data_IF_983413285630
#
_entry.id   IF_983413285630
#
_cell.length_a   1.000
_cell.length_b   1.000
_cell.length_c   1.000
_cell.angle_alpha   90.00
_cell.angle_beta   90.00
_cell.angle_gamma   90.00
#
_symmetry.space_group_name_H-M   'P 1'
#
loop_
_entity.id
_entity.type
_entity.pdbx_description
1 polymer ?
#
# COMPACT_ATOMS: atom_id res chain seq x y z
N UNK A 1 28.88 -38.36 -8.09
CA UNK A 1 27.88 -39.81 -7.87
C UNK A 1 26.75 -39.03 -7.55
N UNK A 2 25.44 -39.34 -8.60
CA UNK A 2 24.07 -38.67 -8.39
C UNK A 2 23.55 -39.50 -6.79
N UNK A 3 22.83 -38.72 -6.07
CA UNK A 3 22.11 -38.81 -4.58
C UNK A 3 21.24 -38.73 -4.56
N UNK A 4 20.02 -38.84 -3.62
CA UNK A 4 18.71 -38.69 -3.75
C UNK A 4 18.97 -36.81 -3.44
N UNK A 5 19.88 -36.36 -2.48
CA UNK A 5 20.01 -35.01 -2.47
C UNK A 5 20.43 -33.91 -3.74
N UNK A 6 21.09 -34.78 -4.47
CA UNK A 6 21.61 -33.74 -5.66
C UNK A 6 20.61 -33.57 -7.01
N UNK A 7 19.84 -35.42 -6.89
CA UNK A 7 18.91 -34.97 -8.25
C UNK A 7 17.46 -34.50 -7.66
N UNK A 8 17.01 -34.69 -6.43
CA UNK A 8 16.26 -34.40 -5.74
C UNK A 8 16.00 -32.92 -5.14
N UNK A 9 16.81 -32.06 -5.07
CA UNK A 9 17.15 -30.83 -4.39
C UNK A 9 16.15 -29.67 -4.20
N UNK A 10 14.95 -30.08 -4.79
CA UNK A 10 14.18 -29.52 -4.62
C UNK A 10 13.31 -29.82 -3.25
N UNK A 11 13.39 -31.09 -3.41
CA UNK A 11 12.80 -31.34 -1.76
C UNK A 11 13.39 -31.16 -0.65
N UNK A 12 14.65 -31.18 -0.58
CA UNK A 12 15.05 -30.77 0.53
C UNK A 12 15.52 -29.12 1.03
N UNK A 13 15.94 -29.04 2.56
CA UNK A 13 16.30 -27.73 2.56
C UNK A 13 17.56 -27.68 2.32
N UNK A 14 18.34 -25.89 1.78
CA UNK A 14 19.45 -25.93 1.41
C UNK A 14 20.64 -25.65 2.31
N UNK A 15 21.56 -26.30 1.67
CA UNK A 15 22.65 -26.82 3.09
C UNK A 15 23.31 -25.85 3.22
N UNK A 16 23.97 -25.08 4.17
CA UNK A 16 24.90 -24.15 4.77
C UNK A 16 26.01 -24.23 3.82
N UNK A 17 26.64 -25.35 2.72
CA UNK A 17 27.50 -24.49 1.82
C UNK A 17 26.72 -24.06 0.68
N UNK A 18 25.77 -24.27 0.11
CA UNK A 18 25.17 -24.04 -1.14
C UNK A 18 24.49 -22.19 -0.67
N UNK A 19 24.09 -22.37 0.56
CA UNK A 19 23.90 -20.99 1.13
C UNK A 19 24.95 -19.89 0.91
N UNK A 20 25.94 -20.46 1.75
CA UNK A 20 27.33 -19.75 1.47
C UNK A 20 27.90 -19.20 0.13
N UNK A 21 28.00 -20.21 -0.54
CA UNK A 21 28.37 -20.38 -1.98
C UNK A 21 27.43 -19.34 -2.59
N UNK A 22 26.22 -18.95 -2.63
CA UNK A 22 24.85 -18.59 -3.15
C UNK A 22 25.36 -16.56 -3.06
N UNK A 23 25.79 -16.60 -1.64
CA UNK A 23 26.43 -14.80 -0.81
C UNK A 23 27.74 -14.63 -1.64
N UNK A 24 28.36 -15.30 -1.41
CA UNK A 24 29.54 -15.34 -2.09
C UNK A 24 29.64 -15.08 -3.64
N UNK A 25 29.26 -16.30 -3.84
CA UNK A 25 29.41 -15.97 -5.78
C UNK A 25 27.79 -16.25 -6.50
N UNK A 26 26.70 -16.44 -5.83
CA UNK A 26 25.71 -16.57 -6.60
C UNK A 26 25.35 -15.19 -7.24
N UNK A 27 23.37 -15.34 -7.96
CA UNK A 27 23.12 -14.48 -8.67
C UNK A 27 21.67 -14.05 -7.74
N UNK A 28 22.65 -12.96 -7.24
CA UNK A 28 21.40 -12.74 -6.09
C UNK A 28 20.43 -11.50 -7.19
N UNK A 29 18.91 -12.17 -7.01
CA UNK A 29 17.47 -11.25 -7.65
C UNK A 29 16.96 -10.88 -6.85
N UNK A 30 16.33 -9.39 -6.95
CA UNK A 30 15.66 -8.55 -5.85
C UNK A 30 14.42 -9.02 -6.88
N UNK A 31 13.07 -8.73 -6.13
CA UNK A 31 11.70 -8.72 -6.41
C UNK A 31 11.30 -6.88 -6.43
N UNK A 32 10.55 -6.38 -7.03
CA UNK A 32 10.24 -5.14 -7.36
C UNK A 32 9.69 -4.93 -5.68
N UNK A 33 8.76 -5.95 -4.91
CA UNK A 33 8.48 -5.52 -3.72
C UNK A 33 9.76 -5.06 -2.55
N UNK A 34 10.88 -5.63 -2.64
CA UNK A 34 11.71 -5.90 -1.80
C UNK A 34 12.57 -4.09 -2.20
N UNK A 35 12.28 -3.45 -3.17
CA UNK A 35 12.57 -2.30 -3.82
C UNK A 35 12.27 -1.57 -3.23
N UNK A 36 10.63 -1.46 -3.53
CA UNK A 36 9.43 -0.48 -2.78
C UNK A 36 8.98 -0.53 -1.54
N UNK A 37 9.70 -1.52 -0.16
CA UNK A 37 9.64 -1.13 0.78
C UNK A 37 10.96 -0.36 1.41
N UNK A 38 12.03 -0.09 0.44
CA UNK A 38 12.63 1.37 0.71
C UNK A 38 11.89 2.22 1.20
N UNK A 39 11.25 2.74 0.31
CA UNK A 39 10.12 4.02 0.49
C UNK A 39 9.30 3.51 1.92
N UNK A 40 9.08 2.24 2.64
CA UNK A 40 8.26 1.99 3.47
C UNK A 40 8.67 2.10 4.88
N UNK A 41 10.41 1.49 4.57
CA UNK A 41 11.19 1.61 6.40
C UNK A 41 11.39 2.96 6.47
N UNK A 42 11.71 2.69 7.52
CA UNK A 42 12.21 3.73 8.41
C UNK A 42 13.44 4.56 7.88
N UNK A 43 14.24 5.30 8.29
CA UNK A 43 15.61 6.04 7.14
C UNK A 43 16.66 5.14 7.84
N UNK A 44 16.72 4.48 9.14
CA UNK A 44 17.88 3.50 9.67
C UNK A 44 17.63 2.46 8.97
N UNK A 45 16.50 1.65 9.11
CA UNK A 45 16.10 0.40 8.52
C UNK A 45 16.51 0.22 6.60
N UNK A 46 16.11 1.16 6.16
CA UNK A 46 16.30 1.76 4.85
C UNK A 46 18.18 1.58 4.36
N UNK A 47 18.58 2.25 5.20
CA UNK A 47 19.87 2.43 5.17
C UNK A 47 21.15 1.21 5.22
N UNK A 48 20.22 0.15 6.72
CA UNK A 48 21.01 -0.89 6.53
C UNK A 48 20.57 -1.92 5.41
N UNK A 49 19.61 -1.77 4.79
CA UNK A 49 19.30 -2.82 3.58
C UNK A 49 20.02 -2.27 2.72
N UNK A 50 20.40 -1.04 2.54
CA UNK A 50 20.96 -0.57 1.08
C UNK A 50 22.45 -0.95 1.65
N UNK A 51 22.93 -0.44 2.51
CA UNK A 51 24.58 -1.16 2.63
C UNK A 51 25.03 -2.44 2.29
N UNK A 52 23.54 -3.51 2.90
CA UNK A 52 23.41 -4.86 2.86
C UNK A 52 23.79 -4.93 1.08
N UNK A 53 22.95 -4.77 0.29
CA UNK A 53 22.82 -4.67 -1.25
C UNK A 53 24.11 -4.03 -1.72
N UNK A 54 24.72 -2.94 -1.06
CA UNK A 54 25.61 -2.85 -1.66
C UNK A 54 27.47 -3.66 -1.49
N UNK A 55 26.90 -4.26 -0.29
CA UNK A 55 27.83 -5.63 -0.46
C UNK A 55 28.31 -7.02 -1.20
N UNK A 56 26.76 -7.21 -1.49
CA UNK A 56 26.82 -7.89 -3.11
C UNK A 56 27.38 -7.02 -4.17
N UNK A 57 27.92 -6.17 -4.41
CA UNK A 57 28.03 -5.79 -5.28
C UNK A 57 27.95 -6.46 -6.96
N UNK A 58 29.57 -7.71 -7.34
CA UNK A 58 28.31 -7.60 -8.83
C UNK A 58 27.66 -9.19 -8.74
N UNK A 59 27.51 -9.64 -7.61
CA UNK A 59 26.19 -10.31 -7.25
C UNK A 59 25.12 -10.02 -7.39
N UNK A 60 24.86 -8.93 -7.30
CA UNK A 60 23.53 -8.22 -7.62
C UNK A 60 23.21 -7.91 -8.69
N UNK A 61 21.71 -8.64 -9.26
CA UNK A 61 20.95 -8.13 -10.47
C UNK A 61 19.62 -7.71 -10.33
N UNK A 62 19.03 -7.51 -11.31
CA UNK A 62 17.39 -6.71 -10.98
C UNK A 62 16.81 -7.19 -13.32
N UNK A 63 15.83 -8.19 -12.76
CA UNK A 63 15.24 -7.77 -13.86
C UNK A 63 14.44 -6.89 -14.76
N UNK A 64 14.31 -6.82 -15.62
CA UNK A 64 14.12 -5.42 -16.81
C UNK A 64 12.73 -5.19 -15.81
N UNK A 65 11.74 -6.38 -16.07
CA UNK A 65 10.59 -6.39 -15.45
C UNK A 65 10.84 -5.81 -14.09
N UNK A 66 11.22 -5.70 -13.38
CA UNK A 66 11.18 -5.42 -11.68
C UNK A 66 11.75 -4.11 -11.50
N UNK A 67 12.80 -3.49 -12.81
CA UNK A 67 12.77 -2.13 -12.91
C UNK A 67 11.77 -1.40 -13.26
N UNK A 68 11.01 -1.84 -14.43
CA UNK A 68 9.54 -1.22 -14.93
C UNK A 68 8.22 -1.63 -13.51
N UNK A 69 8.41 -2.48 -12.78
CA UNK A 69 6.90 -2.13 -11.96
C UNK A 69 7.99 -1.28 -10.53
N UNK A 70 8.83 -1.38 -9.74
CA UNK A 70 9.53 -0.54 -9.01
C UNK A 70 8.90 0.71 -10.11
N UNK A 71 9.59 1.22 -10.88
CA UNK A 71 9.48 2.44 -11.67
C UNK A 71 7.94 3.03 -11.62
N UNK A 72 6.96 1.98 -12.11
CA UNK A 72 5.97 2.90 -11.54
C UNK A 72 4.79 2.44 -10.47
N UNK A 73 5.34 2.00 -9.67
CA UNK A 73 4.83 1.92 -7.98
C UNK A 73 5.45 2.58 -7.24
N UNK A 74 6.79 3.11 -7.76
CA UNK A 74 7.19 4.00 -6.42
C UNK A 74 6.47 5.21 -5.84
N UNK A 75 6.31 5.96 -6.59
CA UNK A 75 5.19 6.99 -6.24
C UNK A 75 3.83 6.51 -5.41
N UNK A 76 3.36 5.55 -5.81
CA UNK A 76 2.19 4.58 -4.79
C UNK A 76 2.68 4.39 -3.59
N UNK A 77 3.73 3.94 -3.63
CA UNK A 77 4.59 3.21 -2.09
C UNK A 77 5.43 4.48 -1.60
N UNK A 78 5.49 6.00 -1.77
CA UNK A 78 6.15 6.68 -0.88
C UNK A 78 4.81 7.28 -0.57
N UNK A 79 3.38 7.55 -1.12
CA UNK A 79 2.14 7.96 -0.62
C UNK A 79 1.92 7.26 0.27
N UNK A 80 1.55 6.32 0.10
CA UNK A 80 1.37 5.09 0.78
C UNK A 80 1.62 5.26 2.54
N UNK A 81 3.69 5.59 2.42
CA UNK A 81 3.69 5.50 3.68
C UNK A 81 3.73 6.87 4.61
N UNK A 82 2.87 7.73 3.41
CA UNK A 82 3.06 8.73 4.06
C UNK A 82 1.91 9.20 4.58
N UNK A 83 0.73 8.32 3.88
CA UNK A 83 -0.67 8.68 4.36
C UNK A 83 -0.87 7.48 5.69
N UNK A 84 0.18 6.35 5.87
CA UNK A 84 -0.20 5.93 7.23
C UNK A 84 -0.49 6.74 8.29
N UNK A 85 1.36 8.17 8.21
CA UNK A 85 1.49 8.75 9.11
C UNK A 85 -0.11 10.39 9.65
N UNK A 86 0.12 10.39 8.39
CA UNK A 86 -1.27 11.14 8.32
C UNK A 86 -2.67 10.58 8.60
N UNK A 87 -2.74 9.26 8.60
CA UNK A 87 -4.55 8.43 8.94
C UNK A 87 -4.11 8.43 10.09
N UNK A 88 -2.94 8.38 11.05
CA UNK A 88 -2.83 7.73 12.89
C UNK A 88 -3.15 9.51 13.28
N UNK A 89 -2.36 10.42 12.39
CA UNK A 89 -2.65 11.80 13.40
C UNK A 89 -3.71 12.44 13.08
N UNK A 90 -4.73 11.82 12.30
CA UNK A 90 -6.39 12.25 12.16
C UNK A 90 -6.97 11.28 13.19
N UNK A 91 -6.60 10.09 13.04
CA UNK A 91 -7.35 9.19 14.03
C UNK A 91 -6.76 9.47 15.36
N UNK A 92 -6.07 9.91 15.98
CA UNK A 92 -5.35 10.31 16.88
C UNK A 92 -5.80 11.58 17.48
N UNK A 93 -6.25 12.53 16.84
CA UNK A 93 -7.28 14.18 16.97
C UNK A 93 -8.61 13.46 16.80
N UNK A 94 -9.48 12.56 16.68
CA UNK A 94 -10.57 12.45 16.32
C UNK A 94 -10.76 11.77 18.31
N UNK A 95 -9.97 10.78 18.42
CA UNK A 95 -9.79 10.16 19.81
C UNK A 95 -9.83 11.03 21.09
N UNK A 96 -8.89 12.32 20.62
CA UNK A 96 -8.97 13.83 21.58
C UNK A 96 -9.92 13.79 22.13
N UNK A 97 -10.48 14.33 20.83
CA UNK A 97 -11.80 15.31 21.22
C UNK A 97 -13.18 14.43 21.69
N UNK A 98 -12.85 12.88 21.37
CA UNK A 98 -13.92 11.99 22.06
C UNK A 98 -13.63 12.17 23.43
N UNK A 99 -12.00 12.00 23.92
CA UNK A 99 -11.79 12.25 25.26
C UNK A 99 -12.44 13.19 26.20
N UNK A 100 -12.37 14.86 25.75
CA UNK A 100 -12.46 15.56 25.62
C UNK A 100 -13.91 15.74 26.34
N UNK A 101 -14.86 15.49 24.84
CA UNK A 101 -16.53 15.15 24.94
C UNK A 101 -17.01 14.29 26.35
N UNK A 102 -16.85 13.24 26.38
CA UNK A 102 -16.86 12.06 27.47
C UNK A 102 -16.04 13.11 29.10
N UNK A 103 -15.35 13.66 29.61
CA UNK A 103 -14.57 14.50 30.17
C UNK A 103 -15.72 15.75 30.66
N UNK A 104 -16.27 16.21 29.43
CA UNK A 104 -17.00 17.57 29.69
C UNK A 104 -18.80 17.02 29.64
N UNK A 105 -18.78 15.90 29.23
CA UNK A 105 -20.01 15.26 30.14
C UNK A 105 -20.33 14.77 31.34
N UNK A 106 -19.18 14.04 31.84
CA UNK A 106 -18.83 14.00 33.08
C UNK A 106 -18.84 15.52 34.20
N UNK A 107 -18.21 16.17 33.72
CA UNK A 107 -18.09 17.80 34.25
C UNK A 107 -19.24 18.56 35.06
N UNK A 108 -20.15 18.22 33.76
CA UNK A 108 -21.62 18.99 33.48
C UNK A 108 -22.63 18.12 34.68
N UNK A 109 -22.36 16.98 34.53
CA UNK A 109 -23.23 15.64 35.71
C UNK A 109 -22.60 16.14 36.98
N UNK A 110 -21.43 16.09 37.16
CA UNK A 110 -20.83 16.74 38.81
C UNK A 110 -21.15 17.97 39.47
N UNK A 111 -21.23 18.93 38.36
CA UNK A 111 -20.56 20.56 38.35
C UNK A 111 -19.52 20.92 39.01
N UNK A 112 -18.84 20.12 38.00
CA UNK A 112 -17.32 20.59 38.32
C UNK A 112 -16.51 21.99 38.19
N UNK A 113 -15.58 22.65 38.82
CA UNK A 113 -15.52 23.78 38.94
C UNK A 113 -14.64 24.05 37.26
N UNK A 114 -14.65 24.84 36.83
CA UNK A 114 -14.12 25.59 35.68
C UNK A 114 -12.54 25.40 35.69
N UNK A 115 -11.57 25.17 36.98
CA UNK A 115 -10.32 25.24 36.64
C UNK A 115 -10.22 24.04 36.89
N UNK A 116 -10.28 23.31 37.85
CA UNK A 116 -10.37 21.29 37.24
C UNK A 116 -10.80 21.24 36.61
N UNK A 117 -11.44 21.54 35.81
CA UNK A 117 -11.99 20.75 34.03
C UNK A 117 -10.98 21.24 33.09
N UNK A 118 -10.77 22.60 33.61
CA UNK A 118 -9.35 23.09 32.60
C UNK A 118 -7.86 22.40 32.55
N UNK A 119 -7.62 22.00 34.03
CA UNK A 119 -6.67 21.50 34.45
C UNK A 119 -6.36 19.59 33.73
N UNK A 120 -7.78 18.98 34.04
CA UNK A 120 -7.86 17.78 33.71
C UNK A 120 -7.97 17.76 31.74
N UNK A 121 -8.43 18.83 31.54
CA UNK A 121 -8.45 18.75 29.37
C UNK A 121 -6.61 19.05 29.00
N UNK A 122 -6.23 20.47 30.21
CA UNK A 122 -4.90 20.28 30.05
C UNK A 122 -3.66 19.36 29.61
N UNK A 123 -3.80 18.09 30.83
CA UNK A 123 -3.09 17.07 30.53
C UNK A 123 -2.83 16.35 29.65
N UNK A 124 -4.73 15.88 29.24
CA UNK A 124 -5.12 14.93 28.12
C UNK A 124 -4.28 15.91 26.96
N UNK A 125 -4.17 16.66 26.68
CA UNK A 125 -3.96 17.90 25.73
C UNK A 125 -2.31 17.91 25.57
N UNK A 126 -1.69 17.97 26.77
CA UNK A 126 -0.09 17.39 26.92
C UNK A 126 0.47 16.67 26.85
N UNK A 127 -0.52 15.13 26.78
CA UNK A 127 -0.21 13.59 26.95
C UNK A 127 -0.25 13.73 25.19
N UNK A 128 -1.50 14.07 24.81
CA UNK A 128 -1.38 13.70 23.13
C UNK A 128 -0.34 14.78 22.21
N UNK A 129 -0.16 15.44 22.74
CA UNK A 129 0.91 16.65 21.90
C UNK A 129 2.48 15.97 22.06
N UNK A 130 2.54 15.17 23.38
CA UNK A 130 3.65 14.64 23.46
C UNK A 130 3.84 13.00 22.16
N UNK A 131 2.99 12.30 22.43
CA UNK A 131 2.62 11.69 21.62
C UNK A 131 2.66 11.74 20.17
N UNK A 132 2.32 12.91 19.86
CA UNK A 132 2.44 13.60 18.04
C UNK A 132 3.48 13.78 17.91
N UNK A 133 4.35 14.77 19.01
CA UNK A 133 6.02 15.07 19.16
C UNK A 133 6.33 13.63 18.27
N UNK A 134 6.44 12.69 19.38
CA UNK A 134 7.53 11.86 19.18
C UNK A 134 6.98 10.75 17.90
N UNK A 135 5.64 10.73 16.84
CA UNK A 135 5.14 10.26 15.93
C UNK A 135 6.15 11.29 14.80
N UNK A 136 5.85 12.57 15.54
CA UNK A 136 6.74 13.35 14.16
C UNK A 136 7.93 13.61 13.62
N UNK A 137 8.80 12.51 15.61
CA UNK A 137 10.07 12.73 15.34
C UNK A 137 10.54 11.29 14.35
N UNK A 138 9.92 10.60 14.07
CA UNK A 138 9.92 9.13 13.22
C UNK A 138 9.27 9.33 12.10
N UNK A 139 8.41 10.29 11.28
CA UNK A 139 8.13 10.53 10.29
C UNK A 139 8.70 10.91 9.36
N UNK A 140 9.04 10.63 7.95
CA UNK A 140 10.36 11.17 7.46
C UNK A 140 9.94 12.45 6.73
N UNK A 141 10.73 13.72 6.67
CA UNK A 141 10.75 14.66 6.25
C UNK A 141 10.57 14.49 4.76
N UNK A 142 9.66 15.05 4.49
CA UNK A 142 9.54 15.53 2.55
C UNK A 142 10.53 15.83 2.07
N UNK A 143 11.95 16.08 3.06
CA UNK A 143 12.86 16.30 2.11
C UNK A 143 13.59 15.48 1.85
N UNK A 144 13.50 13.88 2.90
CA UNK A 144 14.47 13.12 2.81
C UNK A 144 13.98 11.62 2.19
N UNK A 145 12.55 11.92 1.08
CA UNK A 145 11.94 9.99 1.59
C UNK A 145 11.20 10.42 0.16
N UNK A 146 11.20 11.55 -0.92
CA UNK A 146 10.58 10.85 -2.02
C UNK A 146 10.04 12.53 -2.92
N UNK A 147 11.15 13.55 -2.90
CA UNK A 147 10.87 14.56 -3.71
C UNK A 147 10.46 13.85 -5.26
N UNK A 148 9.44 14.54 -6.05
CA UNK A 148 8.76 14.27 -7.47
C UNK A 148 10.24 14.07 -8.62
N UNK A 149 11.17 14.53 -7.98
CA UNK A 149 12.44 14.68 -8.46
C UNK A 149 13.74 13.83 -8.60
N UNK A 150 14.41 13.30 -9.99
CA UNK A 150 15.38 12.59 -9.57
C UNK A 150 16.85 12.97 -8.53
N UNK A 151 16.52 14.15 -8.91
CA UNK A 151 17.65 15.13 -8.38
C UNK A 151 17.50 15.31 -6.46
N UNK A 152 16.54 14.71 -6.06
CA UNK A 152 15.77 15.19 -4.75
C UNK A 152 15.46 13.42 -4.00
N UNK A 153 15.80 12.76 -4.97
CA UNK A 153 15.30 11.34 -4.23
C UNK A 153 16.50 10.36 -3.50
N UNK A 154 16.95 10.47 -2.29
CA UNK A 154 18.37 9.92 -1.57
C UNK A 154 18.16 8.45 -2.49
N UNK A 155 17.01 7.72 -2.56
CA UNK A 155 16.45 6.10 -2.64
C UNK A 155 16.78 6.19 -3.84
N UNK A 156 16.53 6.47 -4.63
CA UNK A 156 16.81 6.33 -6.47
C UNK A 156 17.81 6.78 -6.69
N UNK A 157 18.84 7.70 -6.14
CA UNK A 157 20.26 7.92 -6.48
C UNK A 157 21.37 7.14 -6.09
N UNK A 158 20.41 6.36 -4.70
CA UNK A 158 21.47 5.15 -4.42
C UNK A 158 21.25 3.75 -5.50
N UNK A 159 20.44 3.60 -5.37
CA UNK A 159 19.81 2.47 -6.54
C UNK A 159 20.31 2.52 -7.64
N UNK A 160 20.64 3.85 -8.36
CA UNK A 160 21.39 4.04 -9.88
C UNK A 160 22.66 3.57 -9.51
N UNK A 161 23.22 3.98 -8.92
CA UNK A 161 25.03 4.07 -8.29
C UNK A 161 24.98 2.06 -8.00
N UNK A 162 23.94 1.58 -7.34
CA UNK A 162 24.11 0.20 -6.76
C UNK A 162 23.68 -0.39 -8.13
N UNK A 163 22.60 0.17 -8.73
CA UNK A 163 22.25 -0.81 -10.12
C UNK A 163 23.43 -1.00 -11.70
N UNK A 164 23.85 0.61 -11.13
CA UNK A 164 24.45 0.77 -12.87
C UNK A 164 25.06 -0.75 -13.37
N UNK A 165 24.96 -1.34 -14.38
CA UNK A 165 25.08 -2.16 -15.02
C UNK A 165 24.78 -3.41 -14.59
N UNK A 166 23.64 -3.58 -14.00
CA UNK A 166 23.20 -4.68 -13.02
C UNK A 166 21.73 -4.91 -13.51
N UNK A 167 21.30 -4.14 -14.46
CA UNK A 167 19.58 -4.26 -14.84
C UNK A 167 19.74 -5.13 -15.68
N UNK A 168 18.83 -6.49 -16.25
CA UNK A 168 18.80 -7.02 -17.25
C UNK A 168 17.70 -6.26 -18.44
N UNK A 169 18.19 -7.17 -19.62
CA UNK A 169 17.86 -6.20 -20.80
C UNK A 169 16.04 -6.13 -21.41
N UNK A 170 15.64 -5.29 -21.63
CA UNK A 170 14.42 -5.09 -22.33
C UNK A 170 14.46 -6.09 -22.81
N UNK A 171 13.21 -7.19 -23.10
CA UNK A 171 12.92 -7.96 -24.01
C UNK A 171 12.42 -7.24 -25.24
N UNK A 172 12.37 -8.19 -26.40
CA UNK A 172 11.94 -7.57 -28.14
C UNK A 172 10.73 -7.34 -27.91
N UNK A 173 10.08 -6.58 -29.33
CA UNK A 173 8.62 -6.80 -28.56
C UNK A 173 8.42 -8.60 -29.59
N UNK A 174 8.94 -9.23 -29.98
CA UNK A 174 9.09 -10.71 -30.45
C UNK A 174 8.57 -11.49 -29.37
N UNK A 175 9.97 -11.11 -28.57
CA UNK A 175 10.09 -11.80 -27.39
C UNK A 175 8.82 -11.39 -26.55
N UNK A 176 8.42 -10.48 -26.15
CA UNK A 176 7.39 -9.89 -25.23
C UNK A 176 6.13 -10.60 -25.89
N UNK A 177 5.50 -10.61 -27.13
CA UNK A 177 4.46 -11.98 -27.30
C UNK A 177 4.96 -13.02 -27.06
N UNK A 178 6.03 -13.36 -27.22
CA UNK A 178 6.03 -15.06 -26.88
C UNK A 178 5.99 -15.19 -25.93
N UNK A 179 6.69 -14.86 -25.00
CA UNK A 179 6.31 -14.91 -23.35
C UNK A 179 5.40 -14.45 -22.93
N UNK A 180 4.52 -13.86 -23.62
CA UNK A 180 2.63 -13.85 -22.27
C UNK A 180 2.50 -14.58 -23.02
N UNK A 181 1.97 -15.12 -24.83
CA UNK A 181 1.63 -16.22 -24.98
C UNK A 181 1.32 -17.67 -23.45
N UNK A 182 3.09 -17.83 -23.70
CA UNK A 182 3.72 -19.06 -22.38
C UNK A 182 3.12 -18.61 -21.42
N UNK A 183 2.75 -17.17 -21.10
CA UNK A 183 2.03 -17.14 -19.37
C UNK A 183 0.66 -17.20 -19.42
N UNK A 184 0.44 -16.94 -20.58
CA UNK A 184 -1.09 -17.29 -20.77
C UNK A 184 -1.86 -18.62 -20.64
N UNK A 185 -0.95 -19.19 -21.49
CA UNK A 185 -0.89 -21.00 -21.56
C UNK A 185 -0.66 -21.32 -19.91
N UNK A 186 0.54 -21.04 -19.54
CA UNK A 186 0.82 -21.46 -17.93
C UNK A 186 -0.18 -21.18 -17.24
N UNK A 187 -0.92 -19.85 -16.85
CA UNK A 187 -2.25 -19.30 -15.92
C UNK A 187 -3.50 -20.55 -16.43
N UNK A 188 -3.41 -20.42 -17.72
CA UNK A 188 -4.75 -21.87 -18.12
C UNK A 188 -4.39 -23.58 -17.37
N UNK A 189 -3.53 -23.15 -17.57
CA UNK A 189 -3.05 -24.81 -16.79
C UNK A 189 -1.85 -24.75 -15.57
N UNK A 190 -2.56 -23.67 -14.72
CA UNK A 190 -2.15 -24.01 -13.17
C UNK A 190 -0.58 -24.31 -13.09
N UNK A 191 0.40 -23.61 -14.11
CA UNK A 191 1.87 -23.77 -14.02
C UNK A 191 2.68 -22.64 -13.34
N UNK A 192 3.04 -22.33 -12.43
CA UNK A 192 4.04 -21.85 -11.57
C UNK A 192 5.00 -20.82 -12.84
N UNK A 193 5.51 -20.35 -12.32
CA UNK A 193 4.74 -18.79 -11.32
C UNK A 193 3.78 -18.14 -12.00
N UNK A 194 2.65 -17.48 -11.75
CA UNK A 194 2.44 -16.25 -12.08
C UNK A 194 0.65 -17.13 -11.70
N UNK A 195 -0.05 -18.06 -12.21
CA UNK A 195 -1.33 -18.61 -12.35
C UNK A 195 -2.11 -17.99 -10.90
N UNK A 196 -1.60 -17.65 -10.15
CA UNK A 196 -2.41 -17.25 -8.99
C UNK A 196 -3.13 -15.17 -9.28
N UNK A 197 -2.56 -15.21 -10.10
CA UNK A 197 -2.89 -13.65 -10.65
C UNK A 197 -3.89 -13.60 -12.09
N UNK A 198 -4.82 -15.01 -12.35
CA UNK A 198 -5.71 -15.11 -13.06
C UNK A 198 -7.09 -13.81 -12.71
N UNK A 199 -7.36 -12.89 -13.71
CA UNK A 199 -7.80 -12.32 -13.66
C UNK A 199 -7.86 -10.78 -13.09
N UNK A 200 -6.54 -10.69 -12.87
CA UNK A 200 -5.59 -9.21 -12.26
C UNK A 200 -4.92 -8.75 -13.86
N UNK A 201 -4.95 -7.37 -13.75
CA UNK A 201 -4.71 -6.65 -15.30
C UNK A 201 -3.83 -7.42 -15.93
N UNK A 202 -2.85 -7.30 -15.72
CA UNK A 202 -1.71 -7.73 -16.40
C UNK A 202 -1.35 -8.99 -15.56
N UNK A 203 -1.69 -10.44 -15.94
CA UNK A 203 -1.42 -11.60 -15.17
C UNK A 203 0.11 -12.03 -15.56
N UNK A 204 0.51 -11.59 -16.69
CA UNK A 204 2.11 -11.97 -17.00
C UNK A 204 3.22 -11.62 -16.69
N UNK A 205 2.72 -10.73 -15.76
CA UNK A 205 4.46 -9.81 -14.77
C UNK A 205 5.53 -10.74 -13.91
N UNK A 206 4.53 -11.92 -13.71
CA UNK A 206 5.55 -13.14 -12.56
C UNK A 206 6.08 -14.08 -13.69
N UNK A 207 5.57 -14.46 -14.88
CA UNK A 207 6.46 -15.24 -16.15
C UNK A 207 7.15 -14.89 -16.65
N UNK A 208 7.08 -13.26 -16.75
CA UNK A 208 8.15 -11.95 -17.51
C UNK A 208 9.33 -12.01 -16.79
N UNK A 209 9.12 -11.89 -15.49
CA UNK A 209 10.20 -11.87 -14.54
C UNK A 209 11.11 -12.90 -14.31
N UNK A 210 10.34 -14.12 -14.33
CA UNK A 210 10.75 -15.62 -14.04
C UNK A 210 11.88 -15.99 -15.22
N UNK A 211 10.77 -15.74 -16.55
CA UNK A 211 11.78 -15.82 -17.68
C UNK A 211 13.26 -15.29 -17.61
N UNK A 212 12.99 -13.78 -17.44
CA UNK A 212 14.14 -13.11 -17.59
C UNK A 212 15.17 -13.82 -16.33
N UNK A 213 14.84 -14.18 -15.15
CA UNK A 213 15.52 -14.91 -14.32
C UNK A 213 16.21 -16.15 -15.07
N UNK A 214 15.54 -16.80 -15.45
CA UNK A 214 16.12 -18.24 -16.40
C UNK A 214 17.18 -18.12 -17.66
N UNK A 215 16.94 -16.72 -18.10
CA UNK A 215 17.91 -16.17 -19.60
C UNK A 215 18.97 -15.65 -18.89
N UNK A 216 19.27 -15.28 -17.51
CA UNK A 216 20.37 -15.09 -16.46
C UNK A 216 21.29 -15.95 -15.82
N UNK A 217 20.31 -16.57 -15.29
CA UNK A 217 21.19 -17.68 -15.10
C UNK A 217 21.65 -18.52 -15.80
N UNK A 218 21.30 -18.89 -17.12
CA UNK A 218 21.68 -19.70 -18.06
C UNK A 218 22.49 -19.31 -18.99
N UNK A 219 23.30 -17.57 -18.45
CA UNK A 219 24.13 -17.15 -19.29
C UNK A 219 25.55 -17.20 -18.11
N UNK A 220 24.84 -16.68 -16.96
CA UNK A 220 26.11 -16.67 -15.52
C UNK A 220 26.53 -18.49 -14.96
N UNK A 221 26.03 -19.00 -15.21
CA UNK A 221 25.56 -20.40 -14.67
C UNK A 221 26.18 -20.34 -13.18
N UNK A 222 25.66 -19.77 -12.41
CA UNK A 222 26.18 -19.23 -10.81
C UNK A 222 24.54 -20.18 -9.79
N UNK A 223 24.86 -20.35 -9.25
CA UNK A 223 23.54 -20.62 -8.24
C UNK A 223 22.47 -19.41 -7.91
N UNK A 224 20.87 -19.31 -7.98
CA UNK A 224 20.32 -17.93 -8.49
C UNK A 224 20.08 -18.06 -6.57
N UNK A 225 19.67 -17.27 -6.19
CA UNK A 225 18.40 -16.39 -5.05
C UNK A 225 17.79 -15.37 -5.65
N UNK A 226 16.54 -15.69 -5.31
CA UNK A 226 15.44 -14.53 -5.44
C UNK A 226 15.12 -14.20 -4.14
N UNK A 227 15.25 -12.69 -4.04
CA UNK A 227 14.75 -12.30 -2.53
C UNK A 227 13.09 -11.44 -2.88
N UNK A 228 12.18 -12.04 -2.69
CA UNK A 228 10.89 -11.66 -2.37
C UNK A 228 10.02 -12.31 -1.41
N UNK A 229 9.53 -10.76 -1.08
CA UNK A 229 8.38 -10.82 0.13
C UNK A 229 7.27 -11.44 -0.39
N UNK A 230 6.82 -11.06 -1.79
CA UNK A 230 5.46 -12.32 -2.09
C UNK A 230 5.49 -13.68 -1.92
N UNK A 231 4.78 -14.11 -0.97
CA UNK A 231 4.53 -15.22 -0.65
C UNK A 231 3.21 -16.24 -0.85
N UNK A 232 3.29 -15.96 -2.18
CA UNK A 232 2.14 -16.88 -2.74
C UNK A 232 2.30 -18.15 -3.33
N UNK A 233 1.79 -19.26 -3.15
CA UNK A 233 1.59 -20.36 -3.48
C UNK A 233 2.18 -20.93 -4.76
N UNK A 234 1.89 -19.90 -5.71
CA UNK A 234 2.56 -20.67 -6.67
C UNK A 234 4.23 -20.32 -7.25
N UNK A 235 4.58 -19.50 -6.38
CA UNK A 235 6.16 -19.22 -6.12
C UNK A 235 6.86 -20.43 -4.90
N UNK A 236 5.92 -20.48 -3.76
CA UNK A 236 6.61 -21.17 -2.47
C UNK A 236 6.31 -22.65 -2.52
N UNK A 237 6.79 -23.67 -2.03
CA UNK A 237 6.31 -24.61 -1.21
C UNK A 237 6.38 -24.54 0.37
N UNK A 238 4.95 -24.86 0.56
CA UNK A 238 4.27 -24.43 2.20
C UNK A 238 3.61 -26.08 2.45
N UNK A 239 4.36 -26.53 3.70
CA UNK A 239 4.12 -27.78 3.65
C UNK A 239 3.74 -27.56 5.44
N UNK A 240 2.46 -28.22 5.77
CA UNK A 240 2.58 -28.35 7.40
C UNK A 240 2.12 -26.75 7.96
N UNK A 241 1.81 -25.48 7.31
CA UNK A 241 2.59 -24.07 8.13
C UNK A 241 3.82 -23.66 7.65
N UNK A 242 4.82 -23.89 7.13
CA UNK A 242 6.17 -23.66 6.98
C UNK A 242 6.64 -23.81 5.48
N UNK A 243 6.94 -22.40 5.30
CA UNK A 243 7.50 -22.21 4.28
C UNK A 243 8.83 -23.11 4.04
N UNK A 244 9.15 -23.81 2.83
CA UNK A 244 10.19 -24.50 2.57
C UNK A 244 11.37 -24.16 1.75
N UNK A 245 11.08 -23.32 0.82
CA UNK A 245 11.49 -22.89 -0.42
C UNK A 245 10.22 -22.67 -1.78
N UNK A 246 11.28 -22.52 -2.85
CA UNK A 246 10.90 -22.71 -3.80
C UNK A 246 10.27 -24.18 -4.21
N UNK A 247 8.91 -23.48 -5.39
CA UNK A 247 8.44 -24.77 -5.68
C UNK A 247 9.24 -25.90 -6.84
N UNK A 248 9.01 -27.20 -6.59
CA UNK A 248 9.94 -28.25 -6.96
C UNK A 248 9.78 -28.07 -8.49
N UNK A 249 8.72 -27.56 -8.87
CA UNK A 249 8.18 -27.09 -10.69
C UNK A 249 9.47 -26.41 -10.72
N UNK A 250 9.66 -24.55 -10.00
CA UNK A 250 10.56 -24.14 -10.68
C UNK A 250 12.43 -24.31 -10.22
N UNK A 251 12.49 -25.07 -9.24
CA UNK A 251 13.82 -25.51 -8.84
C UNK A 251 14.20 -26.06 -9.91
N UNK A 252 13.15 -27.55 -10.51
CA UNK A 252 13.40 -28.28 -11.61
C UNK A 252 13.43 -27.58 -13.22
N UNK A 253 12.71 -26.34 -13.25
CA UNK A 253 12.87 -25.77 -14.65
C UNK A 253 14.14 -24.76 -14.86
N UNK A 254 14.69 -24.39 -13.54
CA UNK A 254 15.74 -23.96 -13.53
C UNK A 254 17.14 -24.89 -13.52
N UNK A 255 16.79 -25.89 -13.02
CA UNK A 255 18.32 -26.86 -13.10
C UNK A 255 18.40 -27.68 -14.58
N UNK A 256 17.32 -27.41 -15.22
CA UNK A 256 17.08 -28.21 -17.11
C UNK A 256 17.38 -27.02 -17.69
N UNK A 257 16.68 -25.84 -17.68
CA UNK A 257 17.16 -24.67 -18.56
C UNK A 257 18.70 -24.10 -18.22
N UNK A 258 19.22 -23.49 -17.04
CA UNK A 258 20.30 -23.33 -16.12
C UNK A 258 21.37 -24.10 -16.19
N UNK A 259 20.99 -25.33 -15.58
CA UNK A 259 21.77 -26.31 -14.89
C UNK A 259 22.08 -25.91 -13.50
N UNK A 260 21.95 -25.28 -13.09
CA UNK A 260 22.07 -24.21 -11.51
C UNK A 260 20.95 -24.37 -10.19
N UNK A 261 21.53 -24.10 -9.41
CA UNK A 261 20.17 -24.36 -8.42
C UNK A 261 19.67 -23.05 -7.92
N UNK A 262 18.20 -22.95 -8.02
CA UNK A 262 17.29 -22.00 -7.16
C UNK A 262 17.20 -21.87 -5.67
N UNK A 263 17.17 -20.52 -5.24
CA UNK A 263 16.72 -20.52 -3.96
C UNK A 263 15.69 -19.16 -3.90
N UNK A 264 15.01 -19.04 -2.77
CA UNK A 264 13.95 -18.45 -2.57
C UNK A 264 13.96 -18.47 -1.29
N UNK A 265 14.24 -16.67 -0.68
CA UNK A 265 13.99 -15.68 0.86
C UNK A 265 13.15 -14.66 0.05
N UNK A 266 12.40 -14.58 1.74
CA UNK A 266 11.91 -13.16 1.65
C UNK A 266 13.45 -12.48 2.64
N UNK A 267 12.69 -10.75 2.36
CA UNK A 267 13.94 -9.63 2.75
C UNK A 267 14.07 -9.96 4.41
N UNK A 268 13.38 -10.46 5.09
CA UNK A 268 14.06 -11.33 6.52
C UNK A 268 14.92 -11.78 6.68
N UNK A 269 14.82 -13.00 5.59
CA UNK A 269 15.67 -14.36 5.62
C UNK A 269 16.74 -13.88 5.48
N UNK A 270 16.95 -13.03 4.10
CA UNK A 270 18.17 -12.66 3.23
C UNK A 270 18.71 -11.59 3.96
N UNK A 271 18.08 -10.91 5.01
CA UNK A 271 19.11 -9.78 6.13
C UNK A 271 20.03 -11.03 7.45
N UNK A 272 19.08 -11.90 7.46
CA UNK A 272 19.44 -12.63 8.73
C UNK A 272 20.49 -13.31 8.10
N UNK A 273 20.59 -13.60 6.67
CA UNK A 273 21.48 -14.75 6.30
C UNK A 273 22.71 -14.29 6.04
N UNK A 274 22.60 -12.29 5.40
CA UNK A 274 23.65 -11.51 5.31
C UNK A 274 24.13 -11.22 6.57
N UNK A 275 23.95 -11.25 7.33
CA UNK A 275 24.69 -10.82 8.91
C UNK A 275 25.57 -12.26 9.14
N UNK A 276 25.52 -13.70 8.71
CA UNK A 276 26.02 -15.10 8.98
C UNK A 276 26.92 -15.05 8.02
N UNK A 277 26.87 -14.58 6.56
CA UNK A 277 27.89 -14.76 5.53
C UNK A 277 28.27 -13.48 4.99
N UNK A 278 27.68 -12.39 5.28
CA UNK A 278 28.37 -10.94 4.91
C UNK A 278 29.28 -10.47 5.96
N UNK A 279 29.04 -10.94 7.41
CA UNK A 279 29.06 -9.94 8.52
C UNK A 279 28.44 -8.42 8.51
N UNK A 280 27.00 -8.48 7.62
CA UNK A 280 26.61 -7.10 7.46
C UNK A 280 26.02 -6.52 8.50
N UNK A 281 26.25 -7.17 9.56
CA UNK A 281 25.91 -6.18 11.22
C UNK A 281 24.63 -5.47 11.31
N UNK A 282 23.62 -6.00 10.52
CA UNK A 282 21.81 -5.66 10.32
C UNK A 282 21.00 -5.48 11.86
N UNK A 283 20.88 -4.60 12.14
CA UNK A 283 20.03 -4.72 13.10
C UNK A 283 18.70 -5.35 13.26
N UNK A 284 18.47 -5.86 14.60
CA UNK A 284 17.27 -6.72 14.87
C UNK A 284 15.89 -5.93 14.52
N UNK A 285 15.72 -4.70 14.56
CA UNK A 285 14.93 -3.77 14.20
C UNK A 285 14.66 -4.09 13.04
N UNK A 286 15.50 -3.93 12.15
CA UNK A 286 15.24 -3.83 10.69
C UNK A 286 14.72 -5.25 10.55
N UNK A 287 14.99 -6.22 10.86
CA UNK A 287 14.94 -7.80 11.03
C UNK A 287 13.64 -7.98 10.62
N UNK A 288 13.02 -7.35 11.71
CA UNK A 288 11.83 -7.68 12.50
C UNK A 288 10.77 -6.62 11.66
N UNK A 289 11.28 -5.41 10.71
CA UNK A 289 10.71 -4.56 10.02
C UNK A 289 10.39 -5.33 8.78
N UNK A 290 11.27 -5.97 8.56
CA UNK A 290 11.34 -6.69 6.88
C UNK A 290 10.49 -7.85 6.96
N UNK A 291 9.97 -8.34 8.82
CA UNK A 291 9.40 -9.29 8.46
C UNK A 291 8.04 -9.39 8.18
N UNK A 292 7.73 -7.96 9.46
CA UNK A 292 6.43 -7.59 9.35
C UNK A 292 5.77 -7.03 8.02
N UNK A 293 6.43 -6.09 7.34
CA UNK A 293 6.31 -5.94 5.43
C UNK A 293 5.83 -7.58 5.05
N UNK A 294 6.45 -8.47 4.98
CA UNK A 294 5.44 -9.49 4.74
C UNK A 294 4.50 -9.96 5.02
N UNK A 295 3.80 -10.10 6.66
CA UNK A 295 2.58 -9.87 6.85
C UNK A 295 1.60 -9.17 6.74
N UNK A 296 2.05 -7.80 6.43
CA UNK A 296 1.27 -6.60 6.02
C UNK A 296 1.23 -6.80 4.53
N UNK A 297 1.53 -7.68 3.85
CA UNK A 297 1.02 -7.60 2.42
C UNK A 297 -0.26 -8.45 2.30
N UNK A 298 -0.77 -9.11 3.17
CA UNK A 298 -2.11 -9.64 3.42
C UNK A 298 -2.78 -9.11 4.12
N UNK A 299 -2.86 -8.00 4.99
CA UNK A 299 -3.83 -7.01 5.48
C UNK A 299 -3.24 -5.43 5.04
N UNK A 300 -4.30 -4.84 4.80
CA UNK A 300 -4.19 -3.56 4.91
C UNK A 300 -4.12 -2.89 6.21
N UNK A 301 -2.69 -1.59 6.27
CA UNK A 301 -2.81 -1.26 7.56
C UNK A 301 -4.00 -0.59 8.23
N UNK A 302 -4.75 -0.40 7.47
CA UNK A 302 -5.96 0.15 7.74
C UNK A 302 -6.84 -1.08 8.78
N UNK A 303 -6.86 -2.05 8.36
CA UNK A 303 -7.76 -3.00 9.27
C UNK A 303 -6.96 -3.59 10.22
N UNK A 304 -5.46 -3.55 10.52
CA UNK A 304 -4.97 -3.92 11.41
C UNK A 304 -5.37 -3.18 12.82
N UNK A 305 -5.17 -1.61 11.98
CA UNK A 305 -5.47 -0.43 13.30
C UNK A 305 -7.10 -0.41 13.49
N UNK A 306 -7.79 -0.74 12.57
CA UNK A 306 -8.81 -1.11 12.73
C UNK A 306 -9.45 -2.29 14.03
N UNK A 307 -8.93 -3.11 13.79
CA UNK A 307 -9.05 -4.42 14.75
C UNK A 307 -8.08 -4.06 16.35
N UNK A 308 -7.40 -3.19 16.08
CA UNK A 308 -6.76 -2.60 17.33
C UNK A 308 -7.88 -1.69 17.97
N UNK A 309 -8.78 -0.95 17.13
CA UNK A 309 -9.77 -0.27 17.77
C UNK A 309 -10.92 -0.62 17.98
N UNK A 310 -11.30 -1.97 17.71
CA UNK A 310 -12.48 -3.09 17.80
C UNK A 310 -12.49 -3.66 19.11
N UNK A 311 -10.61 -3.30 19.65
CA UNK A 311 -10.36 -4.25 20.72
C UNK A 311 -10.19 -3.46 22.27
N UNK A 312 -10.33 -1.45 21.71
CA UNK A 312 -10.66 -0.47 22.55
C UNK A 312 -11.85 -0.06 22.73
N UNK A 313 -12.33 0.01 23.71
CA UNK A 313 -13.47 -0.14 24.50
C UNK A 313 -14.21 2.10 23.95
N UNK A 314 -14.31 2.13 22.42
CA UNK A 314 -14.41 3.57 22.15
C UNK A 314 -15.99 3.26 22.07
N UNK A 315 -16.77 4.05 22.68
CA UNK A 315 -17.63 4.53 22.36
C UNK A 315 -18.59 4.37 20.80
N UNK A 316 -19.89 3.96 20.60
CA UNK A 316 -20.17 4.01 19.38
C UNK A 316 -20.20 5.26 18.36
N UNK A 317 -20.42 6.42 18.99
CA UNK A 317 -20.55 7.95 18.74
C UNK A 317 -18.90 8.16 18.37
N UNK A 318 -18.17 7.91 19.50
CA UNK A 318 -16.56 8.09 18.84
C UNK A 318 -16.65 7.69 17.54
N UNK A 319 -16.36 6.34 17.51
CA UNK A 319 -16.40 5.56 16.21
C UNK A 319 -16.62 6.13 15.07
N UNK A 320 -18.24 6.98 15.05
CA UNK A 320 -18.34 7.16 14.08
C UNK A 320 -18.03 8.72 13.17
N UNK A 321 -17.87 9.31 14.42
CA UNK A 321 -16.74 10.51 13.78
C UNK A 321 -15.91 10.53 13.48
N UNK A 322 -15.17 9.89 14.33
CA UNK A 322 -13.76 9.17 13.00
C UNK A 322 -13.56 8.69 11.96
N UNK A 323 -14.76 7.85 11.62
CA UNK A 323 -14.99 6.77 10.20
C UNK A 323 -15.80 8.04 9.45
N UNK A 324 -16.12 9.17 9.72
CA UNK A 324 -16.74 10.29 8.73
C UNK A 324 -15.46 11.10 8.54
N UNK A 325 -14.51 11.39 9.76
CA UNK A 325 -13.65 12.13 9.33
C UNK A 325 -12.30 11.66 8.22
N UNK A 326 -12.09 10.02 8.46
CA UNK A 326 -10.91 9.44 7.57
C UNK A 326 -11.77 9.51 6.14
N UNK A 327 -12.72 9.15 6.14
CA UNK A 327 -13.79 9.41 4.78
C UNK A 327 -13.37 10.31 3.97
N UNK A 328 -14.03 11.53 4.31
CA UNK A 328 -13.64 12.58 4.25
C UNK A 328 -12.27 13.28 3.64
N UNK A 329 -11.11 12.63 4.56
CA UNK A 329 -10.29 12.97 3.61
C UNK A 329 -9.56 12.27 2.48
N UNK A 330 -10.44 10.94 2.77
CA UNK A 330 -9.59 9.81 1.52
C UNK A 330 -10.56 10.52 0.12
N UNK A 331 -11.71 10.53 0.44
CA UNK A 331 -12.86 11.56 -1.28
C UNK A 331 -12.08 13.01 -1.62
N UNK A 332 -11.32 13.73 -0.26
CA UNK A 332 -10.81 15.02 -0.84
C UNK A 332 -9.29 14.36 -1.22
N UNK A 333 -8.52 13.36 -1.26
CA UNK A 333 -7.40 13.49 -2.02
C UNK A 333 -7.64 12.71 -3.45
N UNK A 334 -9.04 11.73 -3.56
CA UNK A 334 -9.22 11.38 -4.37
C UNK A 334 -9.57 12.51 -5.84
N UNK A 335 -9.69 13.56 -5.05
CA UNK A 335 -10.49 14.67 -5.47
C UNK A 335 -9.46 15.32 -6.43
N UNK A 336 -8.11 15.95 -5.39
CA UNK A 336 -7.38 16.41 -5.93
C UNK A 336 -5.86 15.63 -6.58
N UNK A 337 -5.97 14.98 -7.06
CA UNK A 337 -5.75 13.68 -8.11
C UNK A 337 -6.52 14.22 -9.90
N UNK A 338 -8.09 14.86 -9.49
CA UNK A 338 -8.38 15.52 -10.34
C UNK A 338 -7.80 15.91 -11.85
N UNK A 339 -7.82 16.10 -12.97
CA UNK A 339 -7.19 17.53 -13.62
C UNK A 339 -8.17 18.88 -13.11
N UNK A 340 -8.70 19.07 -11.66
CA UNK A 340 -9.63 20.51 -11.93
C UNK A 340 -9.24 21.09 -10.42
N UNK A 341 -9.15 22.32 -10.33
CA UNK A 341 -9.26 23.03 -9.39
C UNK A 341 -9.63 22.26 -8.25
N UNK A 342 -9.25 22.31 -6.98
CA UNK A 342 -10.27 21.97 -5.67
C UNK A 342 -9.58 22.82 -5.03
N UNK A 343 -10.93 23.44 -3.74
CA UNK A 343 -10.68 24.39 -3.17
C UNK A 343 -11.93 23.28 -1.82
N UNK A 344 -11.29 24.41 -0.40
CA UNK A 344 -12.16 23.58 0.56
C UNK A 344 -14.06 24.84 0.69
N UNK A 345 -14.76 24.13 0.44
CA UNK A 345 -15.77 25.06 0.73
C UNK A 345 -15.68 25.51 2.85
N UNK A 346 -16.65 27.00 2.38
CA UNK A 346 -16.59 27.50 3.63
C UNK A 346 -16.90 26.71 5.34
N UNK A 347 -15.98 26.27 5.98
CA UNK A 347 -16.43 25.56 7.23
C UNK A 347 -15.24 24.32 7.28
N UNK A 348 -14.91 24.08 5.43
CA UNK A 348 -13.52 22.87 6.22
C UNK A 348 -14.19 21.52 6.04
N UNK A 349 -15.51 21.23 5.63
CA UNK A 349 -15.60 20.01 5.90
C UNK A 349 -16.00 19.19 4.38
N UNK A 350 -16.46 20.08 3.46
CA UNK A 350 -16.49 19.67 1.90
C UNK A 350 -15.94 20.32 0.92
N UNK A 351 -15.70 19.93 -0.20
CA UNK A 351 -14.67 20.25 -0.99
C UNK A 351 -15.67 21.18 -2.39
N UNK A 352 -15.48 21.99 -3.32
CA UNK A 352 -15.32 22.97 -4.45
C UNK A 352 -14.99 22.46 -5.79
N UNK A 353 -15.04 21.99 -6.20
CA UNK A 353 -14.33 21.87 -8.11
C UNK A 353 -14.95 22.88 -9.01
N UNK A 354 -13.46 23.21 -9.41
CA UNK A 354 -13.90 24.20 -10.66
C UNK A 354 -13.21 23.51 -12.12
N UNK A 355 -14.36 22.90 -12.68
CA UNK A 355 -13.95 22.13 -14.08
C UNK A 355 -13.60 22.91 -15.02
N UNK A 356 -13.07 22.38 -15.64
CA UNK A 356 -12.10 23.18 -17.31
C UNK A 356 -13.19 24.35 -17.77
N UNK A 357 -14.70 24.50 -17.67
CA UNK A 357 -15.44 25.19 -18.31
C UNK A 357 -15.96 26.29 -17.13
N UNK A 358 -15.19 26.29 -16.22
CA UNK A 358 -15.47 27.36 -15.59
C UNK A 358 -16.71 27.11 -13.90
N UNK A 359 -17.28 25.73 -14.59
CA UNK A 359 -18.61 25.07 -13.45
C UNK A 359 -17.97 24.90 -12.49
N UNK A 360 -18.78 25.34 -11.22
CA UNK A 360 -18.36 24.70 -9.93
C UNK A 360 -19.25 23.64 -9.02
N UNK A 361 -18.64 22.72 -8.68
CA UNK A 361 -19.33 21.42 -8.11
C UNK A 361 -19.27 21.44 -6.58
N UNK A 362 -20.18 21.38 -6.18
CA UNK A 362 -20.27 20.70 -4.41
C UNK A 362 -20.04 19.25 -4.36
N UNK A 363 -18.90 18.94 -3.47
CA UNK A 363 -18.73 17.65 -3.44
C UNK A 363 -19.00 17.37 -1.78
N UNK A 364 -19.79 16.65 -1.25
CA UNK A 364 -20.01 16.58 0.05
C UNK A 364 -19.56 14.90 0.31
N UNK A 365 -18.74 14.65 1.66
CA UNK A 365 -18.58 12.70 1.37
C UNK A 365 -19.54 12.61 2.59
N UNK A 366 -19.85 11.63 3.11
CA UNK A 366 -20.84 10.83 3.81
C UNK A 366 -20.28 9.90 3.70
N UNK A 367 -20.31 9.44 5.17
CA UNK A 367 -19.96 8.19 5.75
C UNK A 367 -20.83 7.39 6.35
N UNK A 368 -21.14 6.20 6.00
CA UNK A 368 -22.33 5.33 6.95
C UNK A 368 -22.08 3.70 7.22
N UNK A 369 -22.57 3.85 8.47
CA UNK A 369 -21.86 2.52 9.14
C UNK A 369 -22.60 1.23 8.59
N UNK A 370 -22.04 0.52 8.20
CA UNK A 370 -22.76 -0.56 7.56
C UNK A 370 -23.40 -1.36 8.41
N UNK A 371 -22.93 -1.54 9.83
CA UNK A 371 -23.75 -2.07 10.54
C UNK A 371 -25.19 -1.47 11.48
N UNK A 372 -25.59 0.19 11.22
CA UNK A 372 -26.26 0.60 11.85
C UNK A 372 -27.67 0.41 11.00
N UNK A 373 -28.57 0.11 11.78
CA UNK A 373 -30.16 -0.19 11.75
C UNK A 373 -30.85 1.13 11.23
N UNK A 374 -30.28 2.44 11.23
CA UNK A 374 -30.70 3.64 11.03
C UNK A 374 -30.80 3.55 9.25
N UNK A 375 -31.73 4.06 8.79
CA UNK A 375 -32.32 3.78 6.99
C UNK A 375 -30.88 5.17 6.67
N UNK A 376 -30.34 5.44 5.28
CA UNK A 376 -29.53 6.49 5.21
C UNK A 376 -29.81 7.37 4.62
N UNK A 377 -31.63 7.57 4.20
CA UNK A 377 -32.68 8.26 3.84
C UNK A 377 -32.21 9.91 4.46
N UNK A 378 -32.88 10.14 6.10
CA UNK A 378 -33.06 10.58 6.55
C UNK A 378 -31.84 11.76 7.04
N UNK A 379 -30.57 11.00 6.95
CA UNK A 379 -29.39 11.13 7.53
C UNK A 379 -28.38 12.24 5.84
N UNK A 380 -28.76 11.20 4.76
CA UNK A 380 -28.74 12.39 3.98
C UNK A 380 -28.97 13.60 3.28
N UNK A 381 -30.94 13.45 3.67
CA UNK A 381 -31.35 14.67 3.57
C UNK A 381 -30.85 15.88 4.70
N UNK A 382 -30.67 15.43 5.96
CA UNK A 382 -30.08 16.64 7.09
C UNK A 382 -28.57 16.44 6.74
N UNK A 383 -27.88 16.25 5.75
CA UNK A 383 -26.78 16.48 5.41
C UNK A 383 -26.48 17.54 4.63
N UNK A 384 -27.82 17.20 3.46
CA UNK A 384 -27.54 18.41 2.19
C UNK A 384 -28.22 19.54 2.92
N UNK A 385 -29.63 19.43 3.69
CA UNK A 385 -29.77 20.62 3.69
C UNK A 385 -29.52 21.42 4.76
N UNK A 386 -28.68 21.37 5.73
CA UNK A 386 -27.66 21.72 6.63
C UNK A 386 -26.42 22.47 5.85
N UNK A 387 -26.12 21.47 4.57
CA UNK A 387 -24.53 22.11 3.97
C UNK A 387 -24.81 23.14 2.48
N UNK A 388 -26.19 22.67 2.02
CA UNK A 388 -26.63 23.25 0.74
C UNK A 388 -27.55 24.48 1.83
N UNK A 389 -27.41 25.70 2.01
CA UNK A 389 -28.40 26.66 2.44
C UNK A 389 -28.35 27.44 0.95
N UNK A 390 -29.57 28.53 0.79
CA UNK A 390 -29.60 29.25 -0.20
C UNK A 390 -28.46 30.07 -1.04
N UNK A 391 -27.00 30.49 0.12
CA UNK A 391 -25.61 31.04 -0.44
C UNK A 391 -25.26 30.40 -1.37
N UNK A 392 -25.66 28.97 -1.33
CA UNK A 392 -24.78 28.50 -2.79
C UNK A 392 -25.12 28.30 -3.98
N UNK A 393 -26.80 28.29 -4.06
CA UNK A 393 -27.50 28.25 -5.51
C UNK A 393 -27.61 28.98 -6.41
N UNK A 394 -26.63 30.19 -6.20
CA UNK A 394 -26.45 31.08 -7.40
C UNK A 394 -24.82 30.62 -8.44
N UNK A 395 -23.64 30.10 -7.52
CA UNK A 395 -22.37 29.95 -7.83
C UNK A 395 -21.82 28.34 -8.14
N UNK A 396 -23.17 27.53 -7.59
CA UNK A 396 -22.85 25.90 -8.09
C UNK A 396 -23.67 25.35 -8.49
N UNK A 397 -22.99 24.69 -10.09
CA UNK A 397 -23.91 24.23 -10.70
C UNK A 397 -24.35 22.52 -10.79
N UNK A 398 -23.80 21.91 -9.45
CA UNK A 398 -24.73 20.94 -8.99
C UNK A 398 -23.73 20.57 -7.83
N UNK A 399 -24.57 19.31 -7.02
CA UNK A 399 -24.06 18.86 -5.98
C UNK A 399 -23.81 17.53 -6.12
N UNK A 400 -22.53 16.70 -5.77
CA UNK A 400 -22.02 15.63 -5.76
C UNK A 400 -22.01 14.73 -3.97
N UNK A 401 -22.61 13.73 -3.78
CA UNK A 401 -22.72 13.51 -2.63
C UNK A 401 -22.07 11.78 -2.30
N UNK A 402 -20.29 11.52 -1.94
CA UNK A 402 -19.72 10.38 -2.40
C UNK A 402 -20.48 10.12 -0.67
N UNK A 403 -20.34 8.16 -1.06
CA UNK A 403 -21.12 7.78 -0.04
C UNK A 403 -20.03 6.00 -0.21
N UNK A 404 -19.56 6.04 1.37
CA UNK A 404 -18.91 4.80 1.34
C UNK A 404 -19.99 3.13 1.58
N UNK A 405 -21.35 3.58 0.78
CA UNK A 405 -22.22 2.73 0.61
C UNK A 405 -23.26 2.92 -0.36
N UNK A 406 -23.75 1.72 -1.48
CA UNK A 406 -24.35 2.28 -2.46
C UNK A 406 -26.03 2.74 -1.51
N UNK A 407 -26.48 3.45 -2.18
CA UNK A 407 -28.17 4.38 -1.64
C UNK A 407 -29.14 4.09 -2.90
N UNK A 408 -29.75 2.67 -2.52
CA UNK A 408 -30.99 2.59 -3.39
C UNK A 408 -31.89 3.48 -4.11
N UNK A 409 -31.73 3.60 -5.44
CA UNK A 409 -33.24 4.38 -5.79
C UNK A 409 -34.20 4.87 -5.59
N UNK A 410 -34.77 4.11 -5.23
CA UNK A 410 -36.37 4.20 -4.14
C UNK A 410 -36.26 4.96 -2.80
N UNK A 411 -34.81 4.85 -2.80
CA UNK A 411 -34.93 6.08 -1.12
C UNK A 411 -34.50 7.60 -1.86
N UNK A 412 -33.18 7.30 -2.51
CA UNK A 412 -33.45 8.98 -3.18
C UNK A 412 -34.56 9.20 -3.69
N UNK A 413 -35.76 8.81 -4.77
CA UNK A 413 -37.17 8.99 -4.67
C UNK A 413 -37.59 9.49 -4.18
N UNK A 414 -37.82 9.06 -2.86
CA UNK A 414 -38.61 9.05 -1.48
C UNK A 414 -38.11 10.44 -1.11
N UNK A 415 -37.09 10.85 -1.52
CA UNK A 415 -36.34 11.85 -0.54
C UNK A 415 -36.24 13.06 -1.46
N UNK A 416 -36.61 12.67 -2.84
CA UNK A 416 -36.99 14.09 -4.00
C UNK A 416 -35.04 14.13 -4.22
N UNK A 417 -34.62 13.76 -4.31
CA UNK A 417 -32.97 14.30 -4.49
C UNK A 417 -32.65 13.60 -6.03
N UNK A 418 -33.46 14.23 -7.09
CA UNK A 418 -33.11 14.15 -8.07
C UNK A 418 -32.87 15.87 -9.27
N UNK A 419 -31.90 16.20 -10.15
CA UNK A 419 -31.82 17.56 -10.73
C UNK A 419 -30.29 17.44 -10.24
N UNK A 420 -29.95 18.61 -9.88
CA UNK A 420 -28.45 18.80 -9.64
C UNK A 420 -28.31 18.40 -8.75
N UNK A 421 -28.03 17.14 -7.55
CA UNK A 421 -27.70 16.68 -7.06
C UNK A 421 -27.55 14.80 -6.74
N UNK A 422 -26.46 14.66 -7.38
CA UNK A 422 -25.74 13.37 -7.38
C UNK A 422 -25.35 12.48 -6.48
N UNK A 423 -25.84 11.38 -6.26
CA UNK A 423 -25.21 10.25 -5.12
C UNK A 423 -24.41 9.01 -5.97
N UNK A 424 -23.19 9.34 -5.30
CA UNK A 424 -22.18 8.05 -6.07
C UNK A 424 -21.62 7.74 -4.84
N UNK A 425 -21.24 6.17 -5.42
CA UNK A 425 -21.15 5.26 -4.29
C UNK A 425 -19.39 5.39 -4.27
N UNK A 426 -18.73 5.11 -3.66
CA UNK A 426 -16.90 4.89 -3.51
C UNK A 426 -16.43 4.81 -1.57
N UNK A 427 -16.63 3.47 -2.28
CA UNK A 427 -15.72 2.67 -0.94
C UNK A 427 -13.92 2.55 -0.92
N UNK A 428 -13.44 3.33 -1.88
CA UNK A 428 -12.17 3.44 -1.90
C UNK A 428 -11.69 2.19 -3.03
N UNK A 429 -12.32 1.59 -4.23
CA UNK A 429 -11.90 0.67 -4.81
C UNK A 429 -11.67 1.42 -6.05
N UNK A 430 -11.04 1.02 -7.09
CA UNK A 430 -10.22 1.88 -8.23
C UNK A 430 -11.52 2.43 -9.28
N UNK A 431 -12.64 0.62 -9.27
CA UNK A 431 -13.71 1.31 -10.10
C UNK A 431 -14.92 1.78 -10.15
N UNK A 432 -15.09 1.66 -9.19
CA UNK A 432 -15.50 3.12 -8.23
C UNK A 432 -15.54 4.77 -8.43
N UNK A 433 -14.34 4.81 -8.28
CA UNK A 433 -13.57 6.24 -8.75
C UNK A 433 -13.44 6.59 -10.05
N UNK A 434 -13.88 5.83 -11.05
CA UNK A 434 -14.21 5.74 -12.42
C UNK A 434 -15.35 6.80 -12.42
N UNK A 435 -16.00 5.96 -11.22
CA UNK A 435 -17.62 6.38 -11.50
C UNK A 435 -17.93 7.99 -11.04
N UNK A 436 -17.13 8.24 -9.74
CA UNK A 436 -16.81 9.84 -9.47
C UNK A 436 -16.40 10.52 -10.19
N UNK A 437 -15.80 9.81 -11.22
CA UNK A 437 -15.32 10.87 -12.83
C UNK A 437 -16.00 11.32 -13.35
N UNK A 438 -16.88 10.29 -13.60
CA UNK A 438 -17.97 10.09 -14.39
C UNK A 438 -18.92 10.58 -14.53
N UNK A 439 -19.49 10.81 -13.32
CA UNK A 439 -20.77 11.64 -12.80
C UNK A 439 -20.30 13.25 -12.63
N UNK A 440 -18.98 13.63 -12.23
CA UNK A 440 -18.35 14.85 -12.39
C UNK A 440 -18.27 15.56 -13.65
N UNK A 441 -18.17 14.22 -14.83
CA UNK A 441 -18.35 14.80 -16.35
C UNK A 441 -19.37 15.12 -16.62
N UNK A 442 -20.19 14.48 -16.56
CA UNK A 442 -22.00 14.59 -17.00
C UNK A 442 -22.24 15.67 -16.46
N UNK A 443 -22.62 16.16 -15.10
CA UNK A 443 -22.59 17.27 -14.72
C UNK A 443 -22.07 18.57 -14.95
N UNK A 444 -20.50 18.56 -15.35
CA UNK A 444 -19.64 19.47 -16.32
C UNK A 444 -20.12 19.77 -17.70
N UNK A 445 -21.05 18.96 -18.25
CA UNK A 445 -21.70 18.71 -19.76
C UNK A 445 -23.04 19.38 -19.88
N UNK A 446 -23.65 18.98 -18.69
CA UNK A 446 -25.52 19.48 -18.92
C UNK A 446 -25.37 20.88 -18.30
#
# INVERSE_FOLDING_TARGET
MANLTTEYGAYYPPGEDLLKHVFDNGLIVLDANVLLNLYRYLPSSRDELLKVLERLNDNLWVPHQVGLEFSRRRLAAIRDHQSAFETLDARLEGSLEAAKSEINAFANRISLDGSTRTAITKLLNDAYGAVRSAIGKISPNDQESGGVGIDVDSVINRLNKLLQDRIGPSLSKDEVEKVKAEANRRAEHGIPPGYKDKGKGDPTGDYILWYQILAEAAHRKVAVLLVTDDVKEDWWRREQGRTLGPRPELYEEMKEKAGVPFLLMTTSGFLRNANKYLDARVSTQTIEAAQEAVENTHQSVSDEIESMLETMEVNSSSRGILRQASYRKSVRDLLRELPVKVEEAPGGLDVILTLANERRILVIPLYFNKVSREAPGPRLISAIDRRFSQKYSEEIAGVVVVTNIDIPEPVLTRYGLFGSIEVVKWDGNSKETVSVIETLGRIGSE
#
